data_IF_937771183684
#
_entry.id   IF_937771183684
#
_cell.length_a   1.000
_cell.length_b   1.000
_cell.length_c   1.000
_cell.angle_alpha   90.00
_cell.angle_beta   90.00
_cell.angle_gamma   90.00
#
_symmetry.space_group_name_H-M   'P 1'
#
loop_
_entity.id
_entity.type
_entity.pdbx_description
1 polymer ?
#
# COMPACT_ATOMS: atom_id res chain seq x y z
N UNK A 1 -12.59 -14.27 -1.04
CA UNK A 1 -11.32 -13.05 0.11
C UNK A 1 -11.36 -11.74 -0.69
N UNK A 2 -11.70 -10.89 -0.18
CA UNK A 2 -11.79 -9.46 -0.46
C UNK A 2 -10.42 -8.73 -0.59
N UNK A 3 -9.45 -8.11 -1.76
CA UNK A 3 -8.26 -7.48 -1.66
C UNK A 3 -8.76 -5.46 -2.46
N UNK A 4 -8.39 -4.92 -1.97
CA UNK A 4 -8.03 -3.50 -2.69
C UNK A 4 -6.81 -3.26 -3.68
N UNK A 5 -7.53 -2.99 -4.75
CA UNK A 5 -6.05 -2.85 -5.69
C UNK A 5 -6.35 -1.42 -6.14
N UNK A 6 -5.29 -0.56 -5.80
CA UNK A 6 -5.69 1.23 -6.11
C UNK A 6 -3.95 0.71 -7.00
N UNK A 7 -3.95 2.14 -7.86
CA UNK A 7 -3.89 2.67 -8.87
C UNK A 7 -3.55 4.07 -9.49
N UNK A 8 -2.61 4.82 -9.79
CA UNK A 8 -2.94 5.49 -10.72
C UNK A 8 -3.18 5.22 -12.21
N UNK A 9 -3.86 6.16 -12.93
CA UNK A 9 -4.61 5.43 -14.49
C UNK A 9 -3.46 5.99 -15.16
N UNK A 10 -2.96 5.11 -16.11
CA UNK A 10 -2.14 5.45 -17.01
C UNK A 10 -2.64 6.52 -18.15
N UNK A 11 -3.91 6.42 -18.29
CA UNK A 11 -4.66 7.11 -19.45
C UNK A 11 -5.05 8.67 -18.85
N UNK A 12 -5.68 8.56 -17.68
CA UNK A 12 -5.98 9.70 -17.06
C UNK A 12 -5.42 10.50 -15.83
N UNK A 13 -4.32 9.60 -15.51
CA UNK A 13 -3.62 10.23 -14.43
C UNK A 13 -4.29 10.63 -13.16
N UNK A 14 -5.44 9.61 -12.81
CA UNK A 14 -6.58 9.76 -11.53
C UNK A 14 -5.97 8.59 -11.18
N UNK A 15 -5.69 8.32 -9.74
CA UNK A 15 -5.92 7.37 -8.60
C UNK A 15 -6.88 6.85 -8.46
N UNK A 16 -7.17 5.48 -8.31
CA UNK A 16 -8.79 4.51 -8.33
C UNK A 16 -8.15 3.32 -7.50
N UNK A 17 -9.31 3.44 -6.67
CA UNK A 17 -9.25 2.13 -5.80
C UNK A 17 -10.50 1.64 -5.39
N UNK A 18 -9.78 -0.28 -5.73
CA UNK A 18 -11.20 -0.87 -6.39
C UNK A 18 -11.48 -1.92 -5.21
N UNK A 19 -12.16 -2.38 -4.61
CA UNK A 19 -12.06 -3.41 -3.50
C UNK A 19 -12.94 -5.07 -4.23
N UNK A 20 -12.00 -5.58 -4.48
CA UNK A 20 -12.39 -6.93 -5.13
C UNK A 20 -12.17 -7.98 -4.73
N UNK A 21 -12.89 -9.03 -5.42
CA UNK A 21 -12.61 -11.07 -5.44
C UNK A 21 -11.67 -11.20 -6.57
N UNK A 22 -10.66 -12.19 -6.65
CA UNK A 22 -10.17 -12.52 -7.18
C UNK A 22 -10.76 -13.30 -8.72
N UNK A 23 -10.31 -13.41 -9.77
CA UNK A 23 -10.68 -13.65 -11.01
C UNK A 23 -12.48 -12.48 -11.32
N UNK A 24 -11.16 -11.35 -11.20
CA UNK A 24 -12.94 -10.16 -11.56
C UNK A 24 -11.75 -8.94 -12.46
N UNK A 25 -12.69 -8.59 -13.55
CA UNK A 25 -11.90 -7.25 -14.33
C UNK A 25 -11.68 -5.90 -13.29
N UNK A 26 -10.85 -5.35 -13.46
CA UNK A 26 -10.83 -3.50 -12.88
C UNK A 26 -11.09 -2.86 -13.97
N UNK A 27 -11.57 -2.09 -13.92
CA UNK A 27 -11.67 -0.91 -15.00
C UNK A 27 -11.50 0.20 -14.25
N UNK A 28 -10.76 1.49 -14.65
CA UNK A 28 -10.61 2.64 -14.15
C UNK A 28 -11.83 3.14 -13.85
N UNK A 29 -12.63 3.67 -13.00
CA UNK A 29 -13.98 4.09 -12.43
C UNK A 29 -13.83 5.49 -12.73
N UNK A 30 -12.73 6.36 -13.41
CA UNK A 30 -12.76 7.12 -14.00
C UNK A 30 -13.14 7.95 -15.21
N UNK A 31 -12.19 6.48 -16.46
CA UNK A 31 -12.22 7.10 -18.03
C UNK A 31 -12.66 5.60 -18.42
N UNK A 32 -12.50 4.96 -17.65
CA UNK A 32 -13.14 3.22 -18.03
C UNK A 32 -12.05 2.51 -19.35
N UNK A 33 -11.26 3.61 -19.76
CA UNK A 33 -10.28 3.10 -20.89
C UNK A 33 -9.47 1.67 -20.26
N UNK A 34 -8.42 2.07 -19.07
CA UNK A 34 -7.85 1.23 -18.24
C UNK A 34 -8.43 -0.16 -17.67
N UNK A 35 -8.52 -1.20 -18.22
CA UNK A 35 -8.72 -2.65 -17.91
C UNK A 35 -7.76 -3.45 -17.56
N UNK A 36 -7.96 -4.41 -16.27
CA UNK A 36 -6.82 -5.26 -16.46
C UNK A 36 -8.00 -6.67 -15.55
N UNK A 37 -7.32 -7.65 -16.16
CA UNK A 37 -7.76 -8.95 -15.62
C UNK A 37 -6.76 -9.20 -13.90
N UNK A 38 -7.39 -9.17 -12.94
CA UNK A 38 -6.57 -10.28 -11.66
C UNK A 38 -7.17 -11.36 -11.77
N UNK A 39 -5.96 -11.83 -11.84
CA UNK A 39 -5.37 -13.64 -12.00
C UNK A 39 -5.63 -13.60 -10.96
N UNK A 40 -5.20 -15.33 -10.18
CA UNK A 40 -5.03 -15.69 -9.46
C UNK A 40 -3.91 -15.11 -8.21
N UNK A 41 -3.89 -14.65 -6.72
CA UNK A 41 -3.20 -14.45 -6.04
C UNK A 41 -1.56 -14.63 -5.94
N UNK A 42 -1.45 -16.23 -6.49
CA UNK A 42 -0.10 -16.67 -6.68
C UNK A 42 0.48 -15.93 -7.83
N UNK A 43 -0.54 -15.67 -8.73
CA UNK A 43 -0.20 -15.03 -10.20
C UNK A 43 0.00 -13.83 -10.34
N UNK A 44 -0.48 -13.14 -9.46
CA UNK A 44 -0.74 -11.70 -9.53
C UNK A 44 1.17 -11.00 -9.30
N UNK A 45 1.90 -11.81 -8.14
CA UNK A 45 3.14 -11.89 -8.13
C UNK A 45 4.20 -12.22 -9.24
N UNK A 46 3.44 -13.35 -10.02
CA UNK A 46 4.67 -13.61 -10.85
C UNK A 46 4.75 -12.48 -12.29
N UNK A 47 3.44 -11.55 -12.56
CA UNK A 47 3.18 -10.60 -13.48
C UNK A 47 2.44 -10.10 -13.07
N UNK A 48 2.73 -8.53 -13.10
CA UNK A 48 1.66 -7.41 -12.76
C UNK A 48 0.93 -7.15 -13.68
N UNK A 49 -0.76 -7.59 -13.71
CA UNK A 49 -2.16 -7.87 -14.13
C UNK A 49 -2.09 -6.29 -15.86
N UNK A 50 -1.46 -4.86 -14.81
CA UNK A 50 -1.17 -3.78 -15.58
C UNK A 50 -0.04 -3.77 -16.83
N UNK A 51 1.34 -3.68 -16.02
CA UNK A 51 2.43 -4.40 -16.65
C UNK A 51 3.29 -4.74 -16.94
N UNK A 52 2.82 -6.28 -16.81
CA UNK A 52 3.33 -7.78 -16.77
C UNK A 52 4.93 -7.76 -16.45
N UNK A 53 5.32 -6.55 -15.24
CA UNK A 53 6.28 -6.74 -14.84
C UNK A 53 6.54 -7.67 -13.13
N UNK A 54 7.54 -8.60 -12.79
CA UNK A 54 7.78 -9.07 -11.68
C UNK A 54 8.16 -8.36 -10.73
N UNK A 55 8.72 -7.14 -10.93
CA UNK A 55 9.26 -6.47 -9.70
C UNK A 55 8.17 -5.68 -8.50
N UNK A 56 8.04 -6.33 -7.50
CA UNK A 56 7.29 -5.92 -6.59
C UNK A 56 7.94 -5.81 -4.99
N UNK A 57 7.40 -4.61 -4.48
CA UNK A 57 7.63 -4.20 -2.86
C UNK A 57 7.48 -4.60 -2.06
N UNK A 58 7.64 -5.13 -0.93
CA UNK A 58 5.97 -4.88 0.24
C UNK A 58 6.63 -4.05 1.30
N UNK A 59 5.50 -3.18 1.51
CA UNK A 59 5.21 -2.01 1.85
C UNK A 59 3.92 -1.71 2.82
N UNK A 60 3.73 -1.50 4.15
CA UNK A 60 2.86 -1.36 5.01
C UNK A 60 1.90 -0.05 4.36
N UNK A 61 0.31 -0.68 4.90
CA UNK A 61 -0.64 0.39 4.38
C UNK A 61 -0.66 1.55 5.46
N UNK A 62 0.12 2.46 6.01
CA UNK A 62 0.00 3.28 6.97
C UNK A 62 -0.67 3.98 6.25
N UNK A 63 -1.60 4.14 7.45
CA UNK A 63 -2.40 5.65 6.60
C UNK A 63 -1.22 7.02 7.43
N UNK A 64 -1.07 7.56 6.59
CA UNK A 64 -0.05 8.54 6.88
C UNK A 64 -1.19 9.92 7.76
N UNK A 65 -2.33 10.31 7.60
CA UNK A 65 -3.07 10.94 8.64
C UNK A 65 -3.20 10.37 10.05
N UNK A 66 -3.49 9.10 10.09
CA UNK A 66 -3.28 8.39 11.18
C UNK A 66 -1.99 8.87 12.10
N UNK A 67 -0.46 8.71 11.06
CA UNK A 67 0.76 9.02 12.18
C UNK A 67 0.43 10.45 12.46
N UNK A 68 0.35 11.63 11.23
CA UNK A 68 0.10 12.97 11.43
C UNK A 68 -0.72 13.57 12.86
N UNK A 69 -1.88 12.62 12.96
CA UNK A 69 -2.60 12.96 14.31
C UNK A 69 -1.90 12.75 15.65
N UNK A 70 -1.25 11.44 15.92
CA UNK A 70 -0.98 11.16 16.87
C UNK A 70 0.32 12.06 17.32
N UNK A 71 1.29 12.56 16.14
CA UNK A 71 2.40 13.31 16.85
C UNK A 71 1.96 14.87 16.57
N UNK A 72 0.90 15.05 16.50
CA UNK A 72 0.45 16.62 16.43
C UNK A 72 -0.50 16.82 17.90
N UNK A 73 -1.18 15.25 18.69
CA UNK A 73 -1.94 15.47 19.68
C UNK A 73 -0.56 15.44 21.02
N UNK A 74 0.30 14.56 20.54
CA UNK A 74 1.96 14.86 21.28
C UNK A 74 2.64 16.03 22.03
N UNK A 75 2.59 16.99 20.27
CA UNK A 75 3.27 18.20 20.87
C UNK A 75 1.81 18.93 21.45
N UNK A 76 0.59 18.31 21.66
CA UNK A 76 -0.31 19.64 22.63
C UNK A 76 -0.06 19.43 24.13
N UNK A 77 0.27 18.13 24.05
CA UNK A 77 0.05 17.20 25.64
C UNK A 77 1.53 17.50 25.94
N UNK A 78 2.49 17.77 25.15
CA UNK A 78 3.83 17.90 26.27
C UNK A 78 4.01 19.19 26.99
N UNK A 79 3.73 19.71 26.92
CA UNK A 79 3.64 21.23 27.54
C UNK A 79 3.11 21.03 29.06
N UNK A 80 2.09 20.00 28.93
CA UNK A 80 0.81 20.17 30.23
C UNK A 80 1.53 18.60 30.95
N UNK A 81 2.13 17.69 30.63
CA UNK A 81 2.77 16.78 31.40
C UNK A 81 4.17 16.01 31.39
N UNK A 82 4.85 17.55 30.84
CA UNK A 82 5.75 17.71 31.46
C UNK A 82 7.14 16.60 30.58
N UNK A 83 6.55 16.09 28.95
CA UNK A 83 7.12 14.84 28.73
C UNK A 83 6.41 13.46 28.65
N UNK A 84 5.87 13.67 29.82
CA UNK A 84 5.14 12.07 29.92
C UNK A 84 4.56 11.46 28.78
N UNK A 85 4.28 12.22 27.84
CA UNK A 85 2.95 11.52 27.42
C UNK A 85 3.58 11.52 26.10
N UNK A 86 5.03 11.48 25.76
CA UNK A 86 6.13 10.79 24.58
C UNK A 86 5.86 9.47 24.81
N UNK A 87 6.41 8.40 25.41
CA UNK A 87 6.58 7.25 25.92
C UNK A 87 5.04 6.48 25.69
N UNK A 88 4.06 6.97 26.06
CA UNK A 88 2.98 6.51 26.01
C UNK A 88 2.42 6.56 23.96
N UNK A 89 2.88 7.78 23.98
CA UNK A 89 2.28 7.54 22.34
C UNK A 89 3.16 7.02 21.41
N UNK A 90 4.92 6.64 22.27
CA UNK A 90 5.74 5.64 21.27
C UNK A 90 5.13 3.90 21.23
N UNK A 91 4.22 3.73 22.08
CA UNK A 91 3.67 2.56 22.93
C UNK A 91 2.77 2.24 21.89
N UNK A 92 1.67 3.66 22.07
CA UNK A 92 0.72 3.57 20.65
C UNK A 92 1.23 3.32 19.21
N UNK A 93 1.77 3.74 19.41
CA UNK A 93 2.39 4.37 17.32
C UNK A 93 3.08 2.67 17.21
N UNK A 94 3.76 2.13 18.59
CA UNK A 94 4.00 0.68 18.12
C UNK A 94 3.21 -0.09 18.13
N UNK A 95 1.87 -0.14 18.75
CA UNK A 95 0.89 -0.96 18.87
C UNK A 95 0.02 -0.77 17.23
N UNK A 96 -0.23 0.45 17.05
CA UNK A 96 -0.93 0.41 15.93
C UNK A 96 0.18 0.33 14.59
N UNK A 97 1.74 -0.26 14.62
CA UNK A 97 2.51 -0.34 13.51
C UNK A 97 2.64 -1.81 13.61
N UNK A 98 2.43 -2.21 14.62
CA UNK A 98 2.06 -4.06 14.64
C UNK A 98 0.99 -4.49 14.15
N UNK A 99 -0.49 -3.54 14.21
CA UNK A 99 -1.51 -3.98 13.38
C UNK A 99 -2.05 -3.47 11.90
N UNK A 100 -0.80 -3.01 11.30
CA UNK A 100 -1.04 -2.34 10.36
C UNK A 100 -0.75 -3.53 9.54
N UNK A 101 -1.41 -4.07 7.79
CA UNK A 101 -1.48 -4.62 7.45
C UNK A 101 -0.44 -4.26 6.27
N UNK A 102 0.37 -5.51 5.22
CA UNK A 102 1.19 -5.30 4.44
C UNK A 102 0.88 -5.48 3.11
N UNK A 103 1.42 -4.33 2.33
CA UNK A 103 0.73 -4.53 0.77
C UNK A 103 2.10 -4.67 0.09
N UNK A 104 1.28 -5.01 -1.04
CA UNK A 104 2.08 -5.35 -2.04
C UNK A 104 2.37 -4.44 -3.29
N UNK A 105 3.82 -3.64 -3.69
CA UNK A 105 3.59 -2.27 -5.08
C UNK A 105 4.25 -3.08 -5.75
N UNK A 106 3.73 -2.67 -6.75
CA UNK A 106 4.60 -2.67 -8.41
C UNK A 106 5.56 -1.39 -8.45
N UNK A 107 6.67 -1.90 -8.71
CA UNK A 107 8.22 -1.13 -8.97
C UNK A 107 7.78 0.02 -10.69
N UNK A 108 7.33 -0.63 -11.49
CA UNK A 108 7.33 -0.07 -12.81
C UNK A 108 5.80 1.02 -13.10
N UNK A 109 4.28 0.60 -12.08
CA UNK A 109 3.17 0.91 -12.59
C UNK A 109 2.81 1.81 -11.39
N UNK A 110 3.78 1.44 -10.08
CA UNK A 110 2.33 1.76 -8.95
C UNK A 110 1.43 1.01 -8.44
N UNK A 111 1.06 0.05 -9.10
CA UNK A 111 -0.32 -0.39 -8.98
C UNK A 111 -0.38 -1.11 -7.21
N UNK A 112 -0.67 -1.27 -6.31
CA UNK A 112 -0.90 -1.53 -4.77
C UNK A 112 -2.03 -2.43 -4.69
N UNK A 113 -1.35 -3.65 -4.04
CA UNK A 113 -1.99 -4.31 -3.58
C UNK A 113 -2.36 -4.39 -2.08
N UNK A 114 -3.57 -4.55 -1.97
CA UNK A 114 -3.98 -4.35 -0.35
C UNK A 114 -4.65 -5.35 0.58
N UNK A 115 -4.61 -6.14 1.98
CA UNK A 115 -5.60 -6.67 1.90
C UNK A 115 -4.94 -8.13 1.41
N UNK A 116 -3.68 -8.89 1.30
CA UNK A 116 -3.47 -9.80 0.66
C UNK A 116 -2.95 -11.08 1.44
N UNK A 117 -3.43 -12.16 1.63
CA UNK A 117 -3.03 -12.84 2.88
C UNK A 117 -1.94 -13.18 2.90
N UNK A 118 -2.03 -13.58 1.78
CA UNK A 118 -0.64 -14.23 0.75
C UNK A 118 0.29 -13.97 0.59
N UNK A 119 1.37 -12.48 0.86
CA UNK A 119 2.39 -11.95 0.18
C UNK A 119 3.79 -12.80 0.29
N UNK A 120 4.58 -13.73 -0.60
CA UNK A 120 5.15 -14.41 -0.46
C UNK A 120 6.52 -13.58 0.09
N UNK A 121 7.19 -14.75 0.57
CA UNK A 121 8.37 -14.16 1.65
C UNK A 121 9.42 -13.77 0.73
N UNK A 122 9.74 -14.04 -0.67
CA UNK A 122 10.66 -13.53 -1.05
C UNK A 122 10.25 -12.53 -1.43
N UNK A 123 8.99 -11.43 -1.64
CA UNK A 123 9.10 -10.18 -1.60
C UNK A 123 9.50 -9.41 -0.40
N UNK A 124 11.07 -8.98 -0.94
CA UNK A 124 11.44 -7.96 0.10
C UNK A 124 11.29 -6.19 0.02
N UNK A 125 11.35 -5.86 0.98
CA UNK A 125 11.42 -4.25 1.50
C UNK A 125 11.61 -3.75 0.39
N UNK A 126 11.48 -2.75 0.03
CA UNK A 126 11.79 -1.07 -0.81
C UNK A 126 13.50 -1.04 -1.58
N UNK A 127 13.97 -1.72 -2.36
CA UNK A 127 14.90 -2.05 -2.82
C UNK A 127 15.28 -0.22 -3.81
N UNK A 128 16.12 0.88 -3.69
CA UNK A 128 17.00 1.84 -4.44
C UNK A 128 16.86 1.59 -5.97
N UNK A 129 17.84 0.55 -5.71
CA UNK A 129 18.62 -0.28 -6.96
C UNK A 129 17.59 -0.37 -7.76
N UNK A 130 16.58 -1.40 -7.46
CA UNK A 130 15.53 -1.45 -8.30
C UNK A 130 14.85 -0.32 -9.04
N UNK A 131 14.24 0.50 -7.93
CA UNK A 131 13.62 1.99 -8.45
C UNK A 131 14.42 2.41 -9.47
N UNK A 132 15.43 2.49 -9.46
CA UNK A 132 15.94 3.38 -10.05
C UNK A 132 16.20 3.13 -11.58
N UNK A 133 16.15 1.84 -12.15
CA UNK A 133 15.80 0.81 -13.02
C UNK A 133 14.50 1.53 -13.60
N UNK A 134 13.67 1.82 -13.19
CA UNK A 134 11.60 2.01 -13.64
C UNK A 134 11.79 3.62 -13.63
N UNK A 135 12.16 4.70 -12.96
CA UNK A 135 12.83 6.62 -13.02
C UNK A 135 13.03 6.63 -14.32
#
# INVERSE_FOLDING_TARGET
>A
MLFSVGKECGECGRYYKSKMSVNSEIRCSHCGKESAEIPDIQKIFNACPFCQTKQFYRRKDFNQLLGCSFVLVGALLVPFTYGLSLPVLILIDWLIYRRVSDMAVCYSCGAEFIDISSIPDNIIGFDHHTAELYE
#
